data_IF_872775303764
#
_entry.id   IF_872775303764
#
_cell.length_a   1.000
_cell.length_b   1.000
_cell.length_c   1.000
_cell.angle_alpha   90.00
_cell.angle_beta   90.00
_cell.angle_gamma   90.00
#
_symmetry.space_group_name_H-M   'P 1'
#
loop_
_entity.id
_entity.type
_entity.pdbx_description
1 polymer ?
#
# COMPACT_ATOMS: atom_id res chain seq x y z
N UNK A 1 -33.64 56.72 37.41
CA UNK A 1 -34.37 55.27 36.51
C UNK A 1 -33.45 54.78 35.09
N UNK A 2 -32.38 55.79 34.66
CA UNK A 2 -31.86 54.85 33.80
C UNK A 2 -30.42 54.45 33.98
N UNK A 3 -29.64 55.28 35.04
CA UNK A 3 -28.94 54.40 35.89
C UNK A 3 -28.73 53.28 36.27
N UNK A 4 -29.96 53.15 37.40
CA UNK A 4 -30.03 51.80 37.71
C UNK A 4 -30.49 50.27 36.92
N UNK A 5 -30.93 50.74 35.39
CA UNK A 5 -31.57 49.68 34.64
C UNK A 5 -30.01 49.27 33.83
N UNK A 6 -29.17 50.53 33.70
CA UNK A 6 -27.85 50.15 33.01
C UNK A 6 -27.27 49.31 33.82
N UNK A 7 -26.87 49.58 35.27
CA UNK A 7 -25.95 48.73 36.47
C UNK A 7 -26.88 47.83 36.81
N UNK A 8 -27.89 47.08 36.55
CA UNK A 8 -28.39 45.62 36.48
C UNK A 8 -28.28 45.06 34.60
N UNK A 9 -27.95 45.65 34.18
CA UNK A 9 -27.65 45.19 32.65
C UNK A 9 -26.48 44.33 32.60
N UNK A 10 -25.28 45.83 32.96
CA UNK A 10 -23.94 45.34 33.13
C UNK A 10 -23.38 44.27 34.20
N UNK A 11 -24.73 44.18 35.22
CA UNK A 11 -24.04 43.07 36.60
C UNK A 11 -24.73 41.65 36.16
N UNK A 12 -25.81 41.60 34.87
CA UNK A 12 -26.50 40.46 34.34
C UNK A 12 -25.58 40.17 33.04
N UNK A 13 -24.58 40.71 32.03
CA UNK A 13 -23.55 40.78 31.31
C UNK A 13 -22.39 39.61 32.23
N UNK A 14 -21.85 40.76 33.33
CA UNK A 14 -20.87 40.38 33.99
C UNK A 14 -21.24 38.96 34.46
N UNK A 15 -22.22 38.44 34.79
CA UNK A 15 -22.09 36.85 35.59
C UNK A 15 -22.65 36.01 34.49
N UNK A 16 -23.02 36.89 32.79
CA UNK A 16 -23.25 35.58 31.89
C UNK A 16 -22.26 35.11 31.00
N UNK A 17 -21.64 36.01 30.82
CA UNK A 17 -20.00 36.09 29.98
C UNK A 17 -19.35 35.27 30.64
N UNK A 18 -18.70 34.84 32.49
CA UNK A 18 -17.96 33.96 33.04
C UNK A 18 -18.48 32.79 32.92
N UNK A 19 -20.11 32.79 32.93
CA UNK A 19 -20.85 31.31 33.15
C UNK A 19 -20.64 30.76 31.84
N UNK A 20 -20.99 31.58 30.27
CA UNK A 20 -20.65 31.17 29.11
C UNK A 20 -19.44 30.22 28.93
N UNK A 21 -18.52 30.90 29.33
CA UNK A 21 -17.46 30.80 29.12
C UNK A 21 -16.85 29.46 29.78
N UNK A 22 -17.37 29.63 31.20
CA UNK A 22 -16.70 28.50 31.70
C UNK A 22 -17.60 26.99 31.43
N UNK A 23 -18.88 27.13 30.61
CA UNK A 23 -19.37 25.85 30.00
C UNK A 23 -18.99 25.59 28.83
N UNK A 24 -18.81 26.46 27.98
CA UNK A 24 -18.14 26.34 26.79
C UNK A 24 -16.20 25.36 26.95
N UNK A 25 -15.87 26.13 27.47
CA UNK A 25 -14.47 25.63 28.11
C UNK A 25 -14.25 24.23 28.77
N UNK A 26 -15.67 23.69 29.79
CA UNK A 26 -15.77 22.65 30.46
C UNK A 26 -16.28 21.45 30.01
N UNK A 27 -17.53 22.21 28.74
CA UNK A 27 -18.36 21.05 28.44
C UNK A 27 -18.21 21.00 27.06
N UNK A 28 -18.75 21.98 26.27
CA UNK A 28 -18.45 22.09 24.60
C UNK A 28 -17.06 21.76 24.05
N UNK A 29 -15.70 22.32 24.73
CA UNK A 29 -14.51 22.20 23.68
C UNK A 29 -14.37 20.94 24.08
N UNK A 30 -13.96 20.36 25.43
CA UNK A 30 -12.95 18.74 25.49
C UNK A 30 -14.46 18.00 24.61
N UNK A 31 -15.60 17.98 24.64
CA UNK A 31 -16.15 17.44 23.63
C UNK A 31 -15.99 17.38 22.07
N UNK A 32 -15.83 18.33 21.52
CA UNK A 32 -15.49 18.72 20.41
C UNK A 32 -14.04 18.02 20.14
N UNK A 33 -13.44 17.91 20.85
CA UNK A 33 -12.07 17.64 20.39
C UNK A 33 -12.08 15.77 20.67
N UNK A 34 -12.41 15.27 21.70
CA UNK A 34 -12.89 14.16 21.61
C UNK A 34 -13.64 13.30 20.14
N UNK A 35 -14.72 14.26 19.77
CA UNK A 35 -15.55 13.98 18.86
C UNK A 35 -14.09 14.31 17.37
N UNK A 36 -13.45 15.07 17.72
CA UNK A 36 -12.69 15.10 16.28
C UNK A 36 -11.14 13.99 16.37
N UNK A 37 -11.06 13.50 17.49
CA UNK A 37 -10.23 12.57 17.98
C UNK A 37 -10.84 11.33 17.70
N UNK A 38 -11.57 11.74 17.84
CA UNK A 38 -12.47 9.83 17.33
C UNK A 38 -12.77 9.68 15.47
N UNK A 39 -13.19 10.85 14.67
CA UNK A 39 -13.39 10.94 13.70
C UNK A 39 -11.52 10.53 12.96
N UNK A 40 -10.53 11.35 13.40
CA UNK A 40 -9.10 11.29 13.02
C UNK A 40 -8.51 9.75 13.20
N UNK A 41 -8.91 8.81 14.08
CA UNK A 41 -8.51 7.49 14.28
C UNK A 41 -9.83 6.64 13.33
N UNK A 42 -11.11 7.13 13.33
CA UNK A 42 -11.64 6.09 12.50
C UNK A 42 -11.62 6.66 10.57
N UNK A 43 -10.84 7.69 10.15
CA UNK A 43 -10.41 8.11 9.05
C UNK A 43 -8.98 7.35 8.79
N UNK A 44 -7.80 6.99 9.49
CA UNK A 44 -7.20 6.31 9.45
C UNK A 44 -7.35 4.96 9.67
N UNK A 45 -8.12 4.67 10.01
CA UNK A 45 -8.57 2.97 9.57
C UNK A 45 -9.15 2.75 8.63
N UNK A 46 -10.27 3.63 8.18
CA UNK A 46 -10.28 4.21 7.09
C UNK A 46 -9.46 3.74 5.91
N UNK A 47 -8.19 4.34 5.85
CA UNK A 47 -7.20 4.36 5.30
C UNK A 47 -6.20 3.25 5.16
N UNK A 48 -6.21 2.76 6.19
CA UNK A 48 -5.66 1.54 6.42
C UNK A 48 -6.39 0.34 5.99
N UNK A 49 -7.53 0.08 6.05
CA UNK A 49 -8.10 -0.30 5.82
C UNK A 49 -8.22 -0.53 4.06
N UNK A 50 -8.37 0.41 3.18
CA UNK A 50 -8.33 0.46 1.89
C UNK A 50 -7.22 0.39 1.25
N UNK A 51 -5.90 0.43 1.96
CA UNK A 51 -4.67 0.14 1.50
C UNK A 51 -4.55 -1.13 1.63
N UNK A 52 -4.96 -2.10 2.79
CA UNK A 52 -5.06 -3.51 3.13
C UNK A 52 -5.41 -4.19 2.12
N UNK A 53 -6.62 -3.86 1.72
CA UNK A 53 -7.81 -4.46 0.62
C UNK A 53 -6.72 -4.72 -0.70
N UNK A 54 -6.37 -3.06 -1.05
CA UNK A 54 -5.64 -3.13 -2.30
C UNK A 54 -4.08 -4.11 -2.09
N UNK A 55 -3.89 -4.34 -1.15
CA UNK A 55 -2.19 -5.43 -0.70
C UNK A 55 -2.78 -7.02 -1.15
N UNK A 56 -4.18 -7.26 -0.54
CA UNK A 56 -5.05 -8.82 -0.35
C UNK A 56 -4.95 -8.78 -2.00
N UNK A 57 -5.72 -7.64 -2.69
CA UNK A 57 -5.79 -7.91 -4.30
C UNK A 57 -4.53 -8.17 -5.08
N UNK A 58 -3.65 -7.57 -4.83
CA UNK A 58 -2.50 -7.77 -5.52
C UNK A 58 -2.13 -9.55 -5.47
N UNK A 59 -2.01 -9.54 -3.82
CA UNK A 59 -1.83 -10.90 -3.46
C UNK A 59 -2.59 -12.08 -4.42
N UNK A 60 -3.96 -11.68 -4.40
CA UNK A 60 -4.54 -12.71 -4.95
C UNK A 60 -4.42 -13.10 -6.57
N UNK A 61 -4.14 -11.53 -6.98
CA UNK A 61 -3.54 -11.94 -8.10
C UNK A 61 -2.59 -12.75 -8.27
N UNK A 62 -1.46 -12.68 -7.62
CA UNK A 62 -0.25 -12.83 -7.61
C UNK A 62 -0.31 -14.51 -7.25
N UNK A 63 -0.83 -14.93 -6.52
CA UNK A 63 -1.49 -16.20 -6.36
C UNK A 63 -2.10 -17.03 -7.35
N UNK A 64 -3.37 -16.55 -8.08
CA UNK A 64 -4.10 -16.75 -9.18
C UNK A 64 -3.26 -17.11 -10.52
N UNK A 65 -1.72 -16.66 -10.43
CA UNK A 65 -1.03 -16.68 -11.62
C UNK A 65 0.30 -18.00 -11.22
N UNK A 66 0.57 -17.99 -10.22
CA UNK A 66 1.81 -18.90 -9.31
C UNK A 66 1.00 -20.01 -9.79
N UNK A 67 0.26 -20.52 -9.89
CA UNK A 67 -0.81 -22.24 -9.84
C UNK A 67 -0.23 -22.45 -11.37
N UNK A 68 -0.38 -21.59 -12.24
CA UNK A 68 -0.19 -21.75 -13.80
C UNK A 68 1.07 -22.59 -14.01
N UNK A 69 0.66 -23.64 -14.79
CA UNK A 69 1.78 -25.13 -14.62
C UNK A 69 2.83 -24.53 -15.93
N UNK A 70 2.67 -23.41 -16.44
CA UNK A 70 3.37 -22.83 -17.98
C UNK A 70 4.25 -22.10 -17.00
N UNK A 71 4.04 -20.85 -16.01
CA UNK A 71 4.91 -20.59 -14.71
C UNK A 71 6.18 -21.22 -14.24
N UNK A 72 5.54 -22.65 -14.31
CA UNK A 72 6.01 -23.38 -13.61
C UNK A 72 7.47 -24.20 -13.77
N UNK A 73 6.73 -24.72 -15.43
CA UNK A 73 7.61 -25.33 -16.21
C UNK A 73 8.56 -23.96 -16.67
N UNK A 74 8.67 -23.08 -17.38
CA UNK A 74 9.16 -21.52 -17.59
C UNK A 74 10.50 -21.70 -16.44
N UNK A 75 10.01 -21.74 -14.90
CA UNK A 75 10.90 -21.19 -13.89
C UNK A 75 11.96 -22.30 -13.92
N UNK A 76 11.48 -24.08 -14.79
CA UNK A 76 12.42 -25.08 -14.46
C UNK A 76 13.27 -24.79 -15.96
N UNK A 77 12.78 -24.17 -17.14
CA UNK A 77 13.64 -23.99 -18.38
C UNK A 77 12.97 -22.68 -19.14
N UNK A 78 13.84 -21.88 -18.70
CA UNK A 78 13.34 -20.39 -19.19
C UNK A 78 13.72 -20.50 -21.18
N UNK A 79 12.14 -20.24 -21.89
CA UNK A 79 12.74 -20.24 -22.45
C UNK A 79 12.53 -18.81 -23.95
N UNK A 80 13.39 -18.12 -24.47
CA UNK A 80 12.72 -17.04 -24.77
C UNK A 80 12.07 -16.71 -25.36
N UNK A 81 10.68 -17.49 -26.07
CA UNK A 81 9.82 -16.91 -26.29
C UNK A 81 8.18 -16.81 -25.47
N UNK A 82 8.58 -17.73 -24.45
CA UNK A 82 7.70 -17.63 -23.58
C UNK A 82 7.20 -16.49 -22.81
N UNK A 83 8.22 -15.42 -22.68
CA UNK A 83 7.93 -14.07 -21.67
C UNK A 83 7.34 -13.08 -22.71
N UNK A 84 7.38 -13.54 -24.51
CA UNK A 84 6.47 -12.74 -25.19
C UNK A 84 5.48 -12.97 -25.63
N UNK A 85 4.65 -14.45 -25.28
CA UNK A 85 3.59 -15.11 -25.55
C UNK A 85 2.63 -14.97 -24.48
N UNK A 86 2.96 -15.26 -23.24
CA UNK A 86 2.64 -14.97 -22.22
C UNK A 86 2.26 -13.02 -21.48
N UNK A 87 2.86 -12.55 -22.28
CA UNK A 87 2.59 -10.79 -21.67
C UNK A 87 2.07 -10.29 -23.36
N UNK A 88 0.99 -10.99 -23.88
CA UNK A 88 0.54 -11.12 -25.38
C UNK A 88 -1.35 -10.86 -24.49
N UNK A 89 -2.00 -9.54 -24.94
CA UNK A 89 -3.08 -8.56 -23.81
C UNK A 89 -4.14 -9.44 -24.11
N UNK A 90 -4.80 -9.59 -22.90
CA UNK A 90 -5.44 -8.29 -22.64
C UNK A 90 -5.07 -8.07 -20.61
N UNK A 91 -4.87 -9.08 -20.15
CA UNK A 91 -4.55 -9.19 -19.07
C UNK A 91 -3.35 -8.67 -17.89
N UNK A 92 -4.12 -7.37 -17.32
CA UNK A 92 -2.98 -6.95 -16.35
C UNK A 92 -1.78 -6.16 -16.25
N UNK A 93 -1.91 -5.39 -17.93
CA UNK A 93 -0.62 -4.93 -18.79
C UNK A 93 -1.18 -3.32 -17.92
N UNK A 94 -2.43 -2.87 -17.12
CA UNK A 94 -2.38 -1.16 -17.08
C UNK A 94 -1.81 -0.82 -15.35
N UNK A 95 -2.40 -1.92 -14.95
CA UNK A 95 -2.23 -1.86 -13.44
C UNK A 95 -1.07 -2.25 -12.74
N UNK A 96 0.16 -3.19 -13.35
CA UNK A 96 1.09 -4.09 -12.67
C UNK A 96 2.43 -3.18 -13.38
N UNK A 97 3.41 -2.64 -12.64
CA UNK A 97 4.53 -2.30 -13.13
C UNK A 97 5.85 -3.19 -12.85
N UNK A 98 5.96 -4.07 -12.46
CA UNK A 98 6.56 -5.04 -12.48
C UNK A 98 6.09 -6.68 -12.47
N UNK A 99 6.35 -7.86 -13.27
CA UNK A 99 6.20 -9.00 -12.76
C UNK A 99 7.68 -9.56 -13.11
N UNK A 100 8.52 -10.39 -12.01
CA UNK A 100 9.26 -10.93 -11.52
C UNK A 100 9.23 -12.38 -11.27
N UNK A 101 10.11 -13.09 -11.87
CA UNK A 101 10.16 -14.62 -11.36
C UNK A 101 11.68 -15.18 -11.08
N UNK A 102 11.60 -15.72 -9.55
CA UNK A 102 13.30 -16.07 -8.79
C UNK A 102 12.93 -17.81 -9.30
N UNK A 103 14.40 -17.84 -9.78
CA UNK A 103 14.55 -19.29 -9.90
C UNK A 103 15.37 -19.54 -8.12
N UNK A 104 15.17 -21.46 -8.18
CA UNK A 104 15.38 -21.87 -7.14
C UNK A 104 16.79 -21.33 -6.03
N UNK A 105 17.65 -20.98 -7.27
CA UNK A 105 19.20 -20.56 -6.79
C UNK A 105 19.22 -19.07 -6.51
N UNK A 106 17.93 -18.45 -6.09
CA UNK A 106 17.40 -17.04 -6.01
C UNK A 106 18.39 -15.90 -7.23
N UNK A 107 18.63 -16.43 -8.51
CA UNK A 107 18.80 -15.36 -9.53
C UNK A 107 17.09 -15.31 -9.98
N UNK A 108 17.26 -13.96 -10.59
CA UNK A 108 16.01 -13.35 -11.80
C UNK A 108 16.31 -14.59 -12.98
N UNK A 109 15.26 -15.62 -12.84
CA UNK A 109 14.81 -16.02 -14.32
C UNK A 109 14.50 -15.56 -15.01
N UNK A 110 13.45 -14.86 -14.83
CA UNK A 110 12.70 -13.58 -15.57
C UNK A 110 11.88 -12.41 -15.10
N UNK A 111 12.16 -11.21 -15.81
CA UNK A 111 11.91 -10.41 -15.24
C UNK A 111 11.13 -9.47 -16.22
N UNK A 112 9.74 -8.87 -15.96
CA UNK A 112 9.47 -7.91 -17.26
C UNK A 112 8.60 -6.61 -16.27
N UNK A 113 8.94 -5.47 -16.39
CA UNK A 113 8.80 -4.31 -15.83
C UNK A 113 7.91 -3.25 -17.08
N UNK A 114 6.81 -2.57 -16.70
CA UNK A 114 5.43 -1.98 -17.62
C UNK A 114 6.01 -0.45 -17.26
N UNK A 115 6.14 0.47 -18.02
CA UNK A 115 6.23 1.69 -18.01
C UNK A 115 4.69 2.37 -19.00
N UNK A 116 4.06 3.19 -18.23
CA UNK A 116 2.99 3.47 -18.91
C UNK A 116 1.73 2.23 -19.61
N UNK A 117 1.52 1.22 -19.31
CA UNK A 117 1.58 0.15 -20.07
C UNK A 117 1.77 -0.52 -21.06
N UNK A 118 3.19 -0.12 -21.23
CA UNK A 118 4.00 -0.78 -21.93
C UNK A 118 5.06 -1.65 -21.69
N UNK A 119 5.84 -2.60 -22.00
CA UNK A 119 6.86 -2.97 -21.31
C UNK A 119 7.91 -1.61 -21.60
N UNK A 120 8.83 -1.66 -20.64
CA UNK A 120 9.96 -0.94 -20.81
C UNK A 120 11.26 -2.07 -19.61
N UNK A 121 12.28 -2.07 -20.97
CA UNK A 121 13.53 -2.55 -20.15
C UNK A 121 14.30 -1.62 -19.11
N UNK A 122 14.08 -0.08 -19.49
CA UNK A 122 14.51 1.14 -18.59
C UNK A 122 13.85 0.48 -17.24
N UNK A 123 12.49 0.93 -17.10
CA UNK A 123 11.83 0.52 -16.11
C UNK A 123 12.20 -0.81 -15.20
N UNK A 124 12.52 -2.08 -15.88
CA UNK A 124 13.23 -3.44 -15.58
C UNK A 124 14.52 -3.25 -14.60
N UNK A 125 15.31 -2.35 -14.89
CA UNK A 125 16.72 -1.95 -14.68
C UNK A 125 16.53 -1.16 -13.26
N UNK A 126 15.39 -0.12 -13.13
CA UNK A 126 15.40 0.72 -11.94
C UNK A 126 14.77 -0.16 -11.05
N UNK A 127 13.64 -1.08 -11.30
CA UNK A 127 13.39 -2.01 -10.39
C UNK A 127 13.72 -3.33 -10.13
N UNK A 128 15.03 -3.71 -10.41
CA UNK A 128 15.70 -4.81 -9.34
C UNK A 128 17.39 -4.50 -9.93
N UNK A 129 17.57 -3.32 -10.57
CA UNK A 129 19.19 -3.24 -10.48
C UNK A 129 19.14 -2.22 -9.15
N UNK A 130 18.32 -1.56 -9.18
CA UNK A 130 18.37 -0.53 -7.86
C UNK A 130 18.05 -0.62 -6.94
N UNK A 131 17.00 -1.40 -7.24
CA UNK A 131 16.04 -1.53 -5.69
C UNK A 131 16.28 -2.94 -5.14
N UNK A 132 17.33 -3.10 -4.36
CA UNK A 132 17.94 -4.39 -3.70
C UNK A 132 17.11 -5.55 -2.89
N UNK A 133 15.66 -4.81 -2.41
CA UNK A 133 14.78 -4.81 -1.49
C UNK A 133 14.12 -5.69 -2.53
N UNK A 134 13.63 -5.23 -3.94
CA UNK A 134 13.01 -6.00 -4.44
C UNK A 134 13.51 -7.60 -4.65
N UNK A 135 14.69 -7.43 -5.12
CA UNK A 135 15.24 -8.60 -5.57
C UNK A 135 15.25 -9.59 -4.19
N UNK A 136 15.76 -9.42 -3.03
CA UNK A 136 15.65 -9.70 -2.04
C UNK A 136 14.59 -10.39 -1.97
N UNK A 137 13.12 -9.80 -2.06
CA UNK A 137 11.39 -10.58 -2.23
C UNK A 137 11.77 -11.57 -2.77
N UNK A 138 12.82 -12.01 -3.70
CA UNK A 138 12.27 -13.24 -5.03
C UNK A 138 13.28 -14.30 -4.59
N UNK A 139 14.54 -14.03 -3.32
CA UNK A 139 14.93 -15.40 -2.53
C UNK A 139 14.15 -16.41 -2.17
N UNK A 140 13.66 -17.72 -2.47
CA UNK A 140 12.68 -18.25 -1.96
C UNK A 140 13.36 -18.62 -0.38
N UNK A 141 13.30 -18.17 1.18
CA UNK A 141 12.87 -18.45 1.89
C UNK A 141 12.13 -19.42 2.34
N UNK A 142 12.90 -21.16 2.71
CA UNK A 142 12.26 -22.31 2.57
C UNK A 142 11.00 -22.18 3.53
N UNK A 143 10.33 -21.18 4.58
CA UNK A 143 9.14 -21.49 5.40
C UNK A 143 7.96 -20.97 4.92
N UNK A 144 7.89 -19.80 4.02
CA UNK A 144 7.10 -19.55 3.17
C UNK A 144 6.75 -18.42 2.30
N UNK A 145 7.25 -18.18 0.82
CA UNK A 145 7.47 -16.81 0.13
C UNK A 145 6.22 -16.30 -0.30
N UNK A 146 5.53 -16.00 0.49
CA UNK A 146 4.32 -15.78 0.76
C UNK A 146 4.07 -14.13 1.25
N UNK A 147 4.84 -13.21 0.42
CA UNK A 147 4.97 -11.98 1.28
C UNK A 147 4.54 -11.18 1.04
N UNK A 148 3.32 -10.12 1.31
CA UNK A 148 2.93 -9.00 0.60
C UNK A 148 2.54 -8.30 1.76
N UNK A 149 2.96 -6.77 0.88
CA UNK A 149 3.01 -5.35 1.92
C UNK A 149 3.25 -4.33 1.16
N UNK A 150 4.10 -3.09 1.35
CA UNK A 150 4.27 -2.01 1.14
C UNK A 150 5.72 -2.26 1.11
N UNK A 151 6.61 -1.88 0.26
CA UNK A 151 8.10 -1.59 0.60
C UNK A 151 8.16 -0.11 -0.04
N UNK A 152 8.98 0.72 -0.09
CA UNK A 152 10.05 2.01 -0.22
C UNK A 152 11.11 1.68 -1.24
N UNK A 153 11.17 2.34 -2.26
CA UNK A 153 11.80 1.71 -3.19
C UNK A 153 12.54 2.94 -3.94
N UNK A 154 13.91 3.30 -4.92
CA UNK A 154 14.13 4.77 -5.42
C UNK A 154 12.81 5.13 -6.41
N UNK A 155 12.27 4.74 -7.12
CA UNK A 155 10.94 4.93 -7.67
C UNK A 155 10.25 5.09 -7.11
N UNK A 156 10.04 5.31 -6.02
CA UNK A 156 8.61 5.96 -4.59
C UNK A 156 8.74 4.11 -4.10
N UNK A 157 7.44 4.23 -3.06
CA UNK A 157 6.74 3.60 -2.51
C UNK A 157 5.64 2.89 -3.47
N UNK A 158 6.02 1.37 -3.42
CA UNK A 158 5.38 0.69 -4.34
C UNK A 158 4.94 -0.64 -2.90
N UNK A 159 3.61 -1.19 -3.80
CA UNK A 159 3.04 -2.38 -3.20
C UNK A 159 3.89 -4.01 -4.19
N UNK A 160 3.57 -4.48 -3.47
CA UNK A 160 4.20 -6.30 -3.48
C UNK A 160 3.57 -7.10 -3.08
N UNK A 161 3.82 -8.54 -4.02
CA UNK A 161 3.00 -9.72 -3.24
C UNK A 161 4.04 -10.51 -4.17
N UNK A 162 4.41 -11.65 -3.03
CA UNK A 162 5.46 -12.80 -3.74
C UNK A 162 4.40 -14.16 -3.42
N UNK A 163 4.91 -14.98 -4.27
CA UNK A 163 3.95 -16.46 -4.11
C UNK A 163 4.94 -17.65 -4.50
N UNK A 164 5.09 -18.81 -3.43
CA UNK A 164 5.91 -19.48 -4.10
C UNK A 164 5.47 -19.99 -5.55
N UNK A 165 5.89 -20.77 -6.55
CA UNK A 165 5.92 -21.47 -7.75
C UNK A 165 5.89 -22.95 -7.45
N UNK A 166 4.64 -23.58 -7.83
CA UNK A 166 4.57 -24.82 -7.06
C UNK A 166 4.40 -25.17 -5.79
N UNK A 167 3.55 -25.40 -4.96
CA UNK A 167 3.49 -25.35 -4.03
C UNK A 167 4.38 -26.73 -3.52
N UNK A 168 5.68 -26.12 -2.62
CA UNK A 168 6.40 -27.46 -2.09
C UNK A 168 5.50 -28.57 -1.43
N UNK A 169 6.02 -30.04 -1.71
CA UNK A 169 5.20 -31.03 -1.05
C UNK A 169 6.18 -30.93 0.20
N UNK A 170 6.37 -31.91 1.09
CA UNK A 170 6.81 -31.71 2.32
C UNK A 170 8.26 -31.78 2.31
N UNK A 171 9.11 -30.71 2.75
CA UNK A 171 10.19 -30.94 2.39
C UNK A 171 10.94 -30.70 1.07
N UNK A 172 10.17 -30.80 -0.04
CA UNK A 172 11.05 -29.77 -1.08
C UNK A 172 11.22 -28.63 -1.27
N UNK A 173 11.96 -27.58 -1.99
CA UNK A 173 12.32 -26.03 -1.68
C UNK A 173 11.46 -25.92 -3.23
N UNK A 174 10.93 -24.97 -2.87
CA UNK A 174 10.33 -24.24 -3.85
C UNK A 174 10.51 -24.10 -5.38
N UNK A 175 9.99 -24.16 -6.82
CA UNK A 175 10.38 -24.01 -7.72
C UNK A 175 11.24 -23.06 -8.38
N UNK A 176 10.73 -22.11 -7.36
CA UNK A 176 11.00 -20.33 -7.67
C UNK A 176 10.34 -19.50 -6.62
N UNK A 177 9.78 -18.17 -7.25
CA UNK A 177 8.80 -17.41 -6.33
C UNK A 177 8.63 -16.30 -7.92
N UNK A 178 7.55 -16.51 -7.64
CA UNK A 178 6.46 -15.11 -8.53
C UNK A 178 6.53 -14.14 -7.66
N UNK A 179 6.62 -12.51 -8.01
CA UNK A 179 6.73 -11.27 -7.54
C UNK A 179 5.78 -10.46 -8.35
N UNK A 180 5.26 -10.13 -7.93
CA UNK A 180 4.29 -8.87 -8.43
C UNK A 180 4.73 -7.40 -7.85
N UNK A 181 4.70 -6.11 -8.54
CA UNK A 181 4.52 -4.71 -7.73
C UNK A 181 4.01 -4.00 -8.95
N UNK A 182 3.29 -2.86 -7.67
CA UNK A 182 2.58 -1.62 -8.11
C UNK A 182 3.45 -0.50 -7.84
N UNK A 183 3.51 0.50 -8.57
CA UNK A 183 3.53 1.74 -7.82
C UNK A 183 2.29 1.86 -7.01
N UNK A 184 2.59 2.43 -6.20
CA UNK A 184 1.71 3.56 -4.90
C UNK A 184 1.99 4.78 -5.89
N UNK A 185 1.68 5.40 -6.75
CA UNK A 185 1.23 6.38 -7.31
C UNK A 185 0.31 7.34 -7.13
N UNK A 186 0.33 8.72 -8.01
CA UNK A 186 -0.94 9.44 -7.41
C UNK A 186 -2.25 8.85 -7.64
N UNK A 187 -2.38 8.20 -9.07
CA UNK A 187 -3.36 7.55 -9.60
C UNK A 187 -4.19 6.71 -8.34
N UNK A 188 -3.21 5.62 -8.37
CA UNK A 188 -3.81 4.68 -7.41
C UNK A 188 -4.10 5.77 -5.90
N UNK A 189 -3.18 6.24 -5.26
CA UNK A 189 -3.37 6.91 -4.19
C UNK A 189 -5.22 7.81 -4.17
N UNK A 190 -5.12 8.44 -5.08
CA UNK A 190 -6.93 9.03 -5.88
C UNK A 190 -7.96 8.23 -5.57
N UNK A 191 -7.39 6.64 -6.55
CA UNK A 191 -8.63 5.93 -6.55
C UNK A 191 -8.91 4.86 -4.91
N UNK A 192 -7.49 5.10 -4.08
CA UNK A 192 -7.84 4.42 -2.61
C UNK A 192 -8.64 5.60 -1.68
N UNK A 193 -8.22 7.10 -1.76
CA UNK A 193 -8.83 8.21 -1.83
C UNK A 193 -10.64 8.16 -1.85
N UNK A 194 -10.82 7.78 -2.89
CA UNK A 194 -12.19 8.00 -3.43
C UNK A 194 -12.85 6.43 -2.38
N UNK A 195 -12.43 5.05 -2.53
CA UNK A 195 -12.76 4.42 -1.63
C UNK A 195 -13.12 4.58 -0.23
N UNK A 196 -12.01 5.20 0.41
CA UNK A 196 -11.81 5.51 1.92
C UNK A 196 -12.38 6.58 2.16
N UNK A 197 -13.62 7.15 1.33
CA UNK A 197 -14.06 8.58 1.62
C UNK A 197 -13.49 9.58 2.15
N UNK A 198 -11.84 9.59 1.86
CA UNK A 198 -10.87 10.42 3.02
C UNK A 198 -10.07 10.75 2.12
N UNK A 199 -9.72 11.86 2.06
CA UNK A 199 -8.53 12.66 1.37
C UNK A 199 -7.42 12.53 2.51
N UNK A 200 -6.11 11.43 1.94
CA UNK A 200 -5.12 11.14 2.30
C UNK A 200 -3.83 12.02 1.33
N UNK A 201 -2.66 11.29 2.10
CA UNK A 201 -1.47 11.29 1.28
C UNK A 201 -0.09 10.74 2.10
N UNK A 202 0.21 9.74 1.34
CA UNK A 202 1.31 9.11 1.82
C UNK A 202 2.89 10.10 2.09
N UNK A 203 3.10 10.15 3.82
CA UNK A 203 4.51 10.60 3.93
C UNK A 203 5.25 9.70 4.14
N UNK A 204 6.76 9.69 3.69
CA UNK A 204 7.65 8.95 4.25
C UNK A 204 7.66 8.84 5.63
N UNK A 205 7.84 7.74 6.43
CA UNK A 205 8.06 8.05 8.09
C UNK A 205 9.36 8.39 8.16
N UNK A 206 9.87 9.27 8.94
CA UNK A 206 11.13 9.96 9.18
C UNK A 206 11.54 9.01 10.41
N UNK A 207 12.42 8.46 10.63
CA UNK A 207 12.79 7.01 11.64
C UNK A 207 12.67 8.21 12.48
N UNK A 208 13.11 9.37 12.79
CA UNK A 208 12.86 10.04 14.14
C UNK A 208 11.95 10.20 14.62
N UNK A 209 10.49 9.76 13.99
CA UNK A 209 9.17 10.04 14.26
C UNK A 209 8.47 8.68 15.02
N UNK A 210 9.29 7.42 14.96
CA UNK A 210 8.79 6.29 15.45
C UNK A 210 9.31 5.60 16.79
N UNK A 211 10.30 6.57 17.15
CA UNK A 211 10.57 6.45 18.80
C UNK A 211 9.84 7.50 19.66
#
# INVERSE_FOLDING_TARGET
MRVKITLVLCLVLACYIPLYFLLFERIIFPRFVEIERERAVENVDRCTDALRDEIRTLAELCAGWAVWDDLDAFARAPSPGFARAFLSPPLAVDTLHLIAQGAPDGSVAWATAFAGGRVSAEARARLLDAAPELAELLVPDGSSSDVSGVIDTPSGPMLVATQALARPRDGERAAGVLLMARSLDEALLSQLNTRAHTAFRLLRADPALLD
#
